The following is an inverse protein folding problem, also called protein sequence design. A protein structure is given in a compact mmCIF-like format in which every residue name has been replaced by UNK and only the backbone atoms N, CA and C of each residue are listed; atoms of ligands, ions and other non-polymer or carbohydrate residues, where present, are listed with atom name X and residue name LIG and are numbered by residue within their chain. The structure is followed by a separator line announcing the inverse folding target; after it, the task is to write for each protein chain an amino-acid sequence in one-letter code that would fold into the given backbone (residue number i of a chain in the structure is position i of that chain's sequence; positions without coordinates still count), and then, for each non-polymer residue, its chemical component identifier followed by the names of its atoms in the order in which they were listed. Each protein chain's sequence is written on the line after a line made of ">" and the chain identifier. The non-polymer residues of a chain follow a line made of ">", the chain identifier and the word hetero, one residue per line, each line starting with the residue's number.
data_IF_901873183783
#
_entry.id   IF_901873183783
#
_cell.length_a   1.000
_cell.length_b   1.000
_cell.length_c   1.000
_cell.angle_alpha   90.00
_cell.angle_beta   90.00
_cell.angle_gamma   90.00
#
_symmetry.space_group_name_H-M   'P 1'
#
loop_
_entity.id
_entity.type
_entity.pdbx_description
1 polymer ?
#
# COMPACT_ATOMS: atom_id res chain seq x y z
N UNK A 1 3.72 -0.76 38.40
CA UNK A 1 5.01 -0.50 37.61
C UNK A 1 5.08 -1.22 36.06
N UNK A 2 5.48 -0.64 35.73
CA UNK A 2 5.60 -1.09 34.43
C UNK A 2 6.94 -2.18 33.73
N UNK A 3 7.01 -3.35 33.49
CA UNK A 3 8.05 -4.48 33.70
C UNK A 3 8.86 -3.73 32.55
N UNK A 4 10.12 -4.11 33.29
CA UNK A 4 11.44 -3.92 32.29
C UNK A 4 11.21 -4.87 31.26
N UNK A 5 11.29 -4.81 30.17
CA UNK A 5 11.79 -5.52 29.18
C UNK A 5 13.08 -6.38 28.93
N UNK A 6 13.01 -7.82 28.93
CA UNK A 6 14.41 -8.31 28.79
C UNK A 6 15.32 -7.86 27.53
N UNK A 7 16.93 -7.92 27.30
CA UNK A 7 17.27 -7.61 26.18
C UNK A 7 16.79 -8.73 25.26
N UNK A 8 16.24 -10.07 25.19
CA UNK A 8 15.94 -10.90 24.21
C UNK A 8 14.24 -10.40 23.92
N UNK A 9 13.85 -9.45 24.60
CA UNK A 9 12.13 -8.78 24.34
C UNK A 9 12.75 -7.76 23.18
N UNK A 10 13.69 -6.67 23.49
CA UNK A 10 14.21 -5.77 22.73
C UNK A 10 14.97 -6.24 21.76
N UNK A 11 15.17 -7.60 21.58
CA UNK A 11 15.33 -7.89 20.15
C UNK A 11 14.73 -7.96 19.44
N UNK A 12 13.56 -9.20 20.01
CA UNK A 12 12.79 -9.76 19.05
C UNK A 12 12.03 -8.91 18.76
N UNK A 13 11.37 -7.33 19.77
CA UNK A 13 10.90 -5.76 19.22
C UNK A 13 11.38 -5.07 17.93
N UNK A 14 12.93 -5.69 18.32
CA UNK A 14 13.85 -4.93 17.37
C UNK A 14 13.73 -5.13 15.71
N UNK A 15 13.19 -7.00 15.52
CA UNK A 15 13.43 -7.58 14.38
C UNK A 15 12.11 -6.98 14.04
N UNK A 16 11.24 -7.10 14.58
CA UNK A 16 9.85 -6.75 14.03
C UNK A 16 9.28 -5.54 13.18
N UNK A 17 10.06 -4.52 14.21
CA UNK A 17 9.38 -2.86 13.81
C UNK A 17 10.51 -2.49 12.93
N UNK A 18 11.87 -2.97 13.24
CA UNK A 18 12.43 -2.35 11.88
C UNK A 18 12.23 -2.88 10.94
N UNK A 19 12.14 -2.29 9.73
CA UNK A 19 11.22 -2.85 8.67
C UNK A 19 11.98 -1.94 7.14
N UNK A 20 13.01 -3.07 6.36
CA UNK A 20 13.46 -2.96 5.26
C UNK A 20 12.66 -3.25 3.66
N UNK A 21 13.01 -2.27 2.93
CA UNK A 21 12.53 -2.52 1.34
C UNK A 21 13.58 -3.57 0.84
N UNK A 22 12.82 -4.85 0.49
CA UNK A 22 13.49 -6.06 -0.38
C UNK A 22 13.05 -5.67 -1.70
N UNK A 23 12.94 -4.74 -2.62
CA UNK A 23 12.53 -4.80 -3.91
C UNK A 23 13.60 -3.91 -3.98
N UNK A 24 14.49 -4.00 -5.25
CA UNK A 24 15.82 -3.14 -5.80
C UNK A 24 15.28 -2.39 -6.24
N UNK A 25 14.34 -1.28 -5.65
CA UNK A 25 13.63 0.26 -5.86
C UNK A 25 14.65 1.11 -4.91
N UNK A 26 14.88 2.34 -5.06
CA UNK A 26 15.35 3.51 -4.47
C UNK A 26 14.20 3.79 -2.97
N UNK A 27 14.95 4.16 -2.21
CA UNK A 27 13.60 4.90 -1.21
C UNK A 27 12.87 5.76 -1.66
N UNK A 28 13.43 6.96 -2.84
CA UNK A 28 12.83 7.69 -3.38
C UNK A 28 11.86 7.60 -4.14
N UNK A 29 12.12 6.80 -5.00
CA UNK A 29 10.80 5.90 -6.15
C UNK A 29 10.19 4.87 -4.70
N UNK A 30 10.24 4.42 -3.80
CA UNK A 30 8.83 4.05 -3.53
C UNK A 30 8.22 5.50 -3.10
N UNK A 31 8.59 6.21 -2.26
CA UNK A 31 7.90 7.41 -2.01
C UNK A 31 7.12 8.28 -2.92
N UNK A 32 7.63 8.30 -3.98
CA UNK A 32 6.85 8.61 -5.10
C UNK A 32 5.84 7.82 -5.88
N UNK A 33 5.84 6.52 -5.86
CA UNK A 33 5.09 5.70 -6.18
C UNK A 33 3.80 5.69 -5.42
N UNK A 34 4.10 5.55 -4.19
CA UNK A 34 3.07 5.65 -3.14
C UNK A 34 2.24 7.01 -3.44
N UNK A 35 2.85 8.14 -3.36
CA UNK A 35 2.12 9.44 -3.63
C UNK A 35 0.99 9.46 -4.89
N UNK A 36 1.51 8.93 -5.93
CA UNK A 36 1.08 8.72 -7.44
C UNK A 36 -0.13 8.04 -7.00
N UNK A 37 0.07 6.72 -6.53
CA UNK A 37 -0.75 5.97 -6.13
C UNK A 37 -2.22 6.38 -5.24
N UNK A 38 -1.69 7.16 -4.20
CA UNK A 38 -2.70 7.74 -3.62
C UNK A 38 -3.34 8.74 -4.32
N UNK A 39 -2.88 9.35 -5.28
CA UNK A 39 -3.53 10.50 -6.41
C UNK A 39 -4.67 9.91 -7.07
N UNK A 40 -3.74 8.90 -7.57
CA UNK A 40 -4.50 7.87 -8.63
C UNK A 40 -5.67 7.83 -8.25
N UNK A 41 -5.96 7.05 -7.04
CA UNK A 41 -7.36 6.17 -6.68
C UNK A 41 -8.29 7.51 -5.85
N UNK A 42 -7.87 8.60 -5.36
CA UNK A 42 -8.70 9.98 -5.08
C UNK A 42 -9.20 10.36 -6.46
N UNK A 43 -8.30 10.14 -7.44
CA UNK A 43 -8.70 11.33 -8.37
C UNK A 43 -9.72 10.26 -9.71
N UNK A 44 -9.43 9.30 -9.41
CA UNK A 44 -10.50 8.24 -10.07
C UNK A 44 -12.01 8.09 -9.87
N UNK A 45 -11.71 8.19 -8.61
CA UNK A 45 -13.33 8.17 -7.47
C UNK A 45 -13.89 9.39 -7.82
N UNK A 46 -13.28 10.34 -7.54
CA UNK A 46 -14.05 11.82 -8.11
C UNK A 46 -14.17 12.02 -9.40
N UNK A 47 -13.80 11.55 -10.18
CA UNK A 47 -14.12 11.55 -11.62
C UNK A 47 -15.20 10.83 -11.89
N UNK A 48 -15.26 9.60 -11.31
CA UNK A 48 -16.49 8.63 -11.36
C UNK A 48 -17.28 9.26 -11.12
N UNK A 49 -17.77 9.95 -9.73
CA UNK A 49 -18.60 10.71 -8.88
C UNK A 49 -19.36 12.13 -10.17
N UNK A 50 -18.15 12.77 -10.42
CA UNK A 50 -18.65 14.02 -11.31
C UNK A 50 -19.26 13.53 -12.58
N UNK A 51 -19.22 12.57 -12.66
CA UNK A 51 -19.56 11.37 -14.17
C UNK A 51 -20.73 11.58 -14.40
N UNK A 52 -21.23 10.67 -13.05
CA UNK A 52 -23.03 10.53 -12.27
C UNK A 52 -23.26 11.40 -12.04
N UNK A 53 -22.63 12.65 -11.37
CA UNK A 53 -23.26 13.86 -11.16
C UNK A 53 -23.72 14.55 -12.24
N UNK A 54 -23.06 14.57 -13.85
CA UNK A 54 -22.97 15.73 -14.64
C UNK A 54 -24.21 15.45 -15.26
N UNK A 55 -24.76 14.12 -15.23
CA UNK A 55 -26.09 13.94 -15.47
C UNK A 55 -27.43 14.75 -15.30
N UNK A 56 -27.31 15.62 -14.41
CA UNK A 56 -28.49 16.27 -13.37
C UNK A 56 -28.43 17.23 -14.59
N UNK A 57 -27.47 17.91 -15.16
CA UNK A 57 -27.15 18.92 -16.12
C UNK A 57 -26.69 18.67 -17.22
N UNK A 58 -27.34 17.32 -17.86
CA UNK A 58 -27.48 17.36 -19.59
C UNK A 58 -28.43 18.27 -20.21
N UNK A 59 -28.62 17.36 -21.09
CA UNK A 59 -29.10 17.93 -22.56
C UNK A 59 -30.77 17.62 -22.01
N UNK A 60 -30.81 16.23 -21.81
CA UNK A 60 -31.87 15.65 -21.24
C UNK A 60 -31.39 15.34 -19.24
N UNK A 61 -31.98 16.04 -18.49
CA UNK A 61 -31.64 15.79 -17.28
C UNK A 61 -32.11 14.19 -16.97
N UNK A 62 -31.31 13.49 -15.88
CA UNK A 62 -31.61 12.67 -15.13
C UNK A 62 -32.40 12.65 -14.07
N UNK A 63 -33.36 12.02 -13.96
CA UNK A 63 -33.88 11.95 -12.19
C UNK A 63 -32.92 11.63 -10.87
N UNK A 64 -32.94 12.60 -10.10
CA UNK A 64 -32.31 12.82 -8.90
C UNK A 64 -32.01 11.59 -8.52
N UNK A 65 -32.84 10.98 -8.03
CA UNK A 65 -32.94 10.10 -7.22
C UNK A 65 -31.81 8.19 -7.65
N UNK A 66 -32.21 8.34 -9.06
CA UNK A 66 -31.57 7.48 -9.79
C UNK A 66 -30.00 8.27 -9.85
N UNK A 67 -29.37 9.17 -9.82
CA UNK A 67 -28.19 9.92 -9.73
C UNK A 67 -27.64 9.81 -8.35
N UNK A 68 -28.16 9.84 -7.15
CA UNK A 68 -27.83 9.49 -5.90
C UNK A 68 -27.83 8.18 -6.00
N UNK A 69 -28.65 7.59 -6.25
CA UNK A 69 -28.26 5.97 -5.69
C UNK A 69 -26.83 5.72 -6.62
N UNK A 70 -26.91 6.19 -7.71
CA UNK A 70 -25.45 5.66 -8.84
C UNK A 70 -24.28 6.83 -8.40
N UNK A 71 -24.30 7.39 -7.50
CA UNK A 71 -23.26 8.27 -6.87
C UNK A 71 -22.71 7.51 -5.60
N UNK A 72 -23.76 7.11 -4.43
CA UNK A 72 -24.21 6.33 -3.55
C UNK A 72 -22.96 4.78 -4.01
N UNK A 73 -23.39 3.64 -5.05
CA UNK A 73 -23.07 2.88 -5.34
C UNK A 73 -21.18 3.17 -5.84
N UNK A 74 -20.94 4.44 -6.42
CA UNK A 74 -19.47 4.72 -7.24
C UNK A 74 -18.50 3.94 -6.16
N UNK A 75 -17.73 3.41 -6.16
CA UNK A 75 -16.65 2.79 -4.87
C UNK A 75 -15.32 3.40 -5.19
N UNK A 76 -14.83 3.66 -4.48
CA UNK A 76 -13.10 4.26 -4.45
C UNK A 76 -12.41 2.37 -4.78
N UNK A 77 -11.14 2.88 -5.76
CA UNK A 77 -10.07 2.01 -5.57
C UNK A 77 -9.59 1.28 -4.43
N UNK A 78 -9.61 0.19 -4.08
CA UNK A 78 -9.16 -0.28 -2.55
C UNK A 78 -7.87 -0.41 -2.62
N UNK A 79 -7.27 0.30 -1.87
CA UNK A 79 -5.80 0.49 -2.00
C UNK A 79 -5.41 0.81 -0.65
N UNK A 80 -4.05 0.49 -0.03
CA UNK A 80 -3.28 0.89 0.77
C UNK A 80 -1.95 0.84 1.24
N UNK A 81 -1.53 1.52 1.93
CA UNK A 81 0.08 1.41 1.80
C UNK A 81 0.05 -0.12 2.58
N UNK A 82 1.17 -0.64 2.14
CA UNK A 82 1.48 -1.85 2.89
C UNK A 82 3.00 -1.17 3.38
N UNK A 83 3.27 -1.93 4.69
CA UNK A 83 4.71 -1.49 5.26
C UNK A 83 5.22 -2.41 4.73
N UNK A 84 6.56 -2.42 4.59
CA UNK A 84 7.90 -2.81 4.49
C UNK A 84 7.88 -4.00 4.88
N UNK A 85 8.92 -5.00 4.48
CA UNK A 85 9.41 -6.10 5.20
C UNK A 85 9.88 -6.09 6.50
N UNK A 86 9.79 -6.89 7.56
CA UNK A 86 10.38 -6.80 8.85
C UNK A 86 11.96 -7.28 8.96
N UNK A 87 12.66 -6.72 9.69
CA UNK A 87 14.34 -7.17 9.18
C UNK A 87 14.62 -8.35 9.74
N UNK A 88 13.58 -9.24 10.70
CA UNK A 88 13.54 -10.42 10.55
C UNK A 88 13.60 -11.39 9.65
N UNK A 89 12.33 -11.31 8.62
CA UNK A 89 12.64 -11.68 7.40
C UNK A 89 13.20 -11.17 6.38
N UNK A 90 13.85 -10.29 6.35
CA UNK A 90 14.64 -9.68 5.26
C UNK A 90 16.72 -10.74 5.61
N UNK A 91 16.27 -10.76 7.20
CA UNK A 91 17.93 -11.72 7.23
C UNK A 91 17.42 -13.09 6.70
N UNK A 92 16.10 -13.39 6.98
CA UNK A 92 16.34 -14.82 6.16
C UNK A 92 15.87 -15.21 4.90
N UNK A 93 15.84 -14.10 4.48
CA UNK A 93 15.75 -13.98 2.85
C UNK A 93 17.14 -13.92 2.11
N UNK A 94 17.64 -13.34 2.96
CA UNK A 94 19.36 -13.32 2.51
C UNK A 94 19.99 -14.14 2.65
N UNK A 95 19.91 -14.75 3.88
CA UNK A 95 20.25 -16.52 4.41
C UNK A 95 20.14 -17.43 3.24
N UNK A 96 18.78 -17.20 2.99
CA UNK A 96 18.43 -18.41 1.86
C UNK A 96 18.80 -18.08 0.80
N UNK A 97 19.52 -17.28 -0.11
CA UNK A 97 19.77 -16.51 -1.63
C UNK A 97 21.43 -16.91 -1.16
N UNK A 98 22.26 -16.34 -0.03
CA UNK A 98 23.74 -17.05 -0.25
C UNK A 98 23.83 -18.37 0.12
N UNK A 99 22.87 -19.32 0.58
CA UNK A 99 22.82 -20.38 0.76
C UNK A 99 23.14 -21.50 -1.37
N UNK A 100 22.17 -20.64 -1.70
CA UNK A 100 22.05 -20.80 -3.12
C UNK A 100 23.18 -20.59 -4.36
N UNK A 101 24.27 -19.99 -3.51
CA UNK A 101 24.81 -19.10 -4.49
C UNK A 101 26.19 -20.11 -4.55
N UNK A 102 26.64 -20.81 -3.37
CA UNK A 102 28.23 -21.47 -3.20
C UNK A 102 28.18 -22.79 -3.97
N UNK A 103 26.79 -23.37 -4.76
CA UNK A 103 26.91 -24.94 -5.34
C UNK A 103 27.57 -24.60 -7.11
N UNK A 104 27.67 -23.44 -7.21
CA UNK A 104 27.93 -23.71 -9.08
C UNK A 104 29.08 -22.97 -9.08
N UNK A 105 30.28 -23.62 -8.90
CA UNK A 105 31.99 -23.42 -9.38
C UNK A 105 32.49 -24.90 -9.40
N UNK A 106 32.30 -25.71 -10.15
CA UNK A 106 32.90 -27.15 -9.96
C UNK A 106 32.85 -27.81 -11.35
#
# INVERSE_FOLDING_TARGET
>A
MKRHRTPQEKKALSLERDRRNVVAESQWGGREAIARRKQWVNQSHRKAVHQALSALSGHVPADPEAVASAVASTRRHHWRKTPDVPLGEALLLRRSRSATGDGSDA
#
